data_IF_404276306165
#
_entry.id   IF_404276306165
#
_cell.length_a   1.000
_cell.length_b   1.000
_cell.length_c   1.000
_cell.angle_alpha   90.00
_cell.angle_beta   90.00
_cell.angle_gamma   90.00
#
_symmetry.space_group_name_H-M   'P 1'
#
loop_
_entity.id
_entity.type
_entity.pdbx_description
1 polymer ?
#
# COMPACT_ATOMS: atom_id res chain seq x y z
N UNK A 1 -32.23 -33.29 -25.36
CA UNK A 1 -32.56 -33.72 -24.05
C UNK A 1 -32.25 -32.14 -22.82
N UNK A 2 -33.40 -31.65 -22.78
CA UNK A 2 -33.09 -30.13 -22.09
C UNK A 2 -32.31 -30.22 -21.15
N UNK A 3 -31.00 -29.15 -21.17
CA UNK A 3 -30.10 -29.02 -20.07
C UNK A 3 -30.76 -28.57 -18.63
N UNK A 4 -31.11 -29.33 -17.51
CA UNK A 4 -31.75 -28.95 -16.50
C UNK A 4 -30.63 -28.25 -15.66
N UNK A 5 -31.10 -27.01 -15.61
CA UNK A 5 -30.22 -26.05 -14.90
C UNK A 5 -30.80 -26.77 -13.72
N UNK A 6 -29.27 -26.83 -12.92
CA UNK A 6 -29.40 -26.74 -11.64
C UNK A 6 -29.75 -25.57 -10.63
N UNK A 7 -30.91 -25.44 -10.22
CA UNK A 7 -30.95 -24.24 -9.51
C UNK A 7 -30.47 -24.27 -7.93
N UNK A 8 -29.97 -23.68 -7.53
CA UNK A 8 -29.43 -23.51 -6.22
C UNK A 8 -30.14 -22.82 -5.22
N UNK A 9 -30.80 -23.28 -4.50
CA UNK A 9 -31.95 -22.54 -3.39
C UNK A 9 -31.18 -22.57 -1.73
N UNK A 10 -30.69 -21.11 -1.70
CA UNK A 10 -30.24 -20.68 -0.71
C UNK A 10 -31.11 -19.70 0.39
N UNK A 11 -31.35 -20.51 1.28
CA UNK A 11 -32.49 -19.74 2.53
C UNK A 11 -31.67 -20.14 4.13
N UNK A 12 -32.17 -19.16 4.47
CA UNK A 12 -31.78 -19.01 6.19
C UNK A 12 -33.02 -19.99 6.70
N UNK A 13 -32.97 -20.97 7.31
CA UNK A 13 -33.78 -22.02 8.01
C UNK A 13 -34.34 -21.17 9.34
N UNK A 14 -35.38 -21.22 10.28
CA UNK A 14 -35.90 -20.51 11.12
C UNK A 14 -34.69 -20.72 12.51
N UNK A 15 -33.93 -21.36 12.67
CA UNK A 15 -32.90 -21.12 13.35
C UNK A 15 -31.66 -20.28 13.22
N UNK A 16 -32.02 -19.45 12.36
CA UNK A 16 -30.85 -18.82 11.69
C UNK A 16 -29.53 -18.97 10.58
N UNK A 17 -29.99 -20.40 10.50
CA UNK A 17 -28.76 -21.54 9.44
C UNK A 17 -28.93 -21.63 8.46
N UNK A 18 -27.41 -20.86 7.79
CA UNK A 18 -27.63 -21.00 6.10
C UNK A 18 -27.80 -22.29 5.64
N UNK A 19 -28.51 -22.58 5.05
CA UNK A 19 -28.86 -23.68 4.03
C UNK A 19 -28.72 -23.73 2.23
N UNK A 20 -27.52 -24.09 2.00
CA UNK A 20 -27.90 -24.65 0.51
C UNK A 20 -28.08 -25.95 0.13
N UNK A 21 -29.48 -26.20 -1.09
CA UNK A 21 -29.91 -26.78 -1.46
C UNK A 21 -29.85 -26.69 -2.91
N UNK A 22 -28.99 -28.00 -3.56
CA UNK A 22 -29.08 -27.98 -5.14
C UNK A 22 -30.84 -28.73 -5.88
N UNK A 23 -30.96 -28.13 -6.72
CA UNK A 23 -32.19 -29.29 -7.20
C UNK A 23 -32.08 -30.41 -7.51
N UNK A 24 -31.03 -31.22 -7.12
CA UNK A 24 -30.44 -32.73 -7.67
C UNK A 24 -30.57 -33.42 -6.22
N UNK A 25 -31.33 -34.11 -5.60
CA UNK A 25 -31.97 -34.58 -4.47
C UNK A 25 -30.31 -35.80 -3.94
N UNK A 26 -29.73 -35.81 -4.95
CA UNK A 26 -28.45 -36.82 -4.22
C UNK A 26 -26.88 -36.04 -4.09
N UNK A 27 -27.22 -34.79 -4.59
CA UNK A 27 -26.17 -33.95 -3.75
C UNK A 27 -26.01 -33.43 -2.48
N UNK A 28 -27.00 -33.59 -1.83
CA UNK A 28 -26.88 -33.58 -0.21
C UNK A 28 -27.12 -32.19 0.35
N UNK A 29 -27.55 -32.34 1.57
CA UNK A 29 -27.96 -30.90 2.43
C UNK A 29 -26.87 -30.09 3.34
N UNK A 30 -26.41 -28.96 2.52
CA UNK A 30 -25.08 -28.38 3.08
C UNK A 30 -25.76 -26.84 4.21
N UNK A 31 -25.69 -27.57 5.28
CA UNK A 31 -26.48 -26.58 6.51
C UNK A 31 -24.86 -26.50 7.29
N UNK A 32 -24.61 -24.97 8.06
CA UNK A 32 -23.99 -24.62 8.90
C UNK A 32 -24.52 -23.39 9.83
N UNK A 33 -24.18 -22.89 10.85
CA UNK A 33 -24.22 -21.99 11.48
C UNK A 33 -23.41 -20.71 11.18
N UNK A 34 -24.32 -19.54 10.86
CA UNK A 34 -24.03 -18.10 9.81
C UNK A 34 -24.23 -16.96 11.56
N UNK A 35 -22.85 -16.73 12.07
CA UNK A 35 -23.46 -15.90 13.36
C UNK A 35 -23.68 -14.33 12.60
N UNK A 36 -25.30 -13.82 12.79
CA UNK A 36 -25.81 -12.61 12.46
C UNK A 36 -25.15 -11.64 12.01
N UNK A 37 -25.09 -10.88 10.76
CA UNK A 37 -23.99 -10.34 10.22
C UNK A 37 -22.90 -10.45 9.44
N UNK A 38 -22.12 -11.38 9.41
CA UNK A 38 -21.59 -12.16 8.81
C UNK A 38 -21.74 -13.10 7.15
N UNK A 39 -21.19 -12.06 5.94
CA UNK A 39 -21.31 -12.79 5.29
C UNK A 39 -20.59 -13.78 4.23
N UNK A 40 -21.14 -14.81 3.59
CA UNK A 40 -20.28 -16.14 3.63
C UNK A 40 -19.48 -16.07 2.28
N UNK A 41 -19.41 -15.08 1.67
CA UNK A 41 -19.04 -15.00 0.22
C UNK A 41 -17.96 -15.65 -0.25
N UNK A 42 -16.43 -15.73 0.73
CA UNK A 42 -15.57 -15.24 0.87
C UNK A 42 -14.76 -17.16 1.07
N UNK A 43 -16.16 -18.18 1.34
CA UNK A 43 -15.66 -19.69 1.39
C UNK A 43 -16.14 -20.69 0.37
N UNK A 44 -16.91 -20.53 -0.07
CA UNK A 44 -17.69 -21.70 -1.29
C UNK A 44 -17.46 -21.02 -2.72
N UNK A 45 -16.95 -21.42 -3.54
CA UNK A 45 -16.96 -20.96 -4.73
C UNK A 45 -18.18 -21.74 -5.32
N UNK A 46 -18.67 -21.39 -7.00
CA UNK A 46 -19.74 -22.65 -7.27
C UNK A 46 -18.70 -22.18 -8.68
N UNK A 47 -18.27 -23.93 -9.03
CA UNK A 47 -17.31 -23.89 -10.04
C UNK A 47 -18.38 -24.80 -11.00
N UNK A 48 -18.88 -24.54 -12.15
CA UNK A 48 -19.36 -26.09 -12.70
C UNK A 48 -20.92 -26.48 -12.55
N UNK A 49 -21.47 -25.56 -11.94
CA UNK A 49 -22.79 -25.25 -11.29
C UNK A 49 -22.67 -26.00 -10.04
N UNK A 50 -21.56 -26.84 -9.06
CA UNK A 50 -21.57 -27.01 -8.03
C UNK A 50 -20.68 -26.04 -7.11
N UNK A 51 -21.19 -26.13 -5.85
CA UNK A 51 -20.51 -25.76 -4.66
C UNK A 51 -19.59 -26.46 -4.30
N UNK A 52 -18.60 -25.47 -4.57
CA UNK A 52 -17.34 -26.28 -4.08
C UNK A 52 -16.49 -25.21 -2.34
N UNK A 53 -16.50 -26.10 -1.73
CA UNK A 53 -15.65 -25.49 -0.68
C UNK A 53 -13.76 -24.94 -0.85
N UNK A 54 -13.97 -24.03 -1.08
CA UNK A 54 -12.17 -23.70 -1.33
C UNK A 54 -10.97 -24.04 0.50
N UNK A 55 -12.13 -24.49 1.62
CA UNK A 55 -10.98 -24.66 2.38
C UNK A 55 -11.65 -26.22 3.05
N UNK A 56 -11.46 -26.96 2.48
CA UNK A 56 -11.48 -28.29 3.32
C UNK A 56 -11.36 -28.49 4.29
N UNK A 57 -12.35 -28.55 5.92
CA UNK A 57 -11.49 -29.49 6.99
C UNK A 57 -11.23 -28.59 7.86
N UNK A 58 -10.99 -26.92 7.45
CA UNK A 58 -10.72 -26.02 8.03
C UNK A 58 -12.27 -25.09 8.89
N UNK A 59 -11.71 -25.33 10.46
CA UNK A 59 -12.87 -24.48 10.86
C UNK A 59 -13.06 -23.20 10.57
N UNK A 60 -14.12 -22.37 10.78
CA UNK A 60 -14.22 -21.26 10.49
C UNK A 60 -13.61 -20.16 11.09
N UNK A 61 -12.69 -20.21 11.75
CA UNK A 61 -11.74 -19.74 12.67
C UNK A 61 -9.99 -19.78 12.02
N UNK A 62 -9.97 -20.84 11.64
CA UNK A 62 -8.63 -21.18 10.18
C UNK A 62 -9.13 -20.53 8.98
N UNK A 63 -9.93 -20.36 8.47
CA UNK A 63 -9.79 -19.67 7.31
C UNK A 63 -10.23 -18.01 7.50
N UNK A 64 -10.85 -17.39 8.52
CA UNK A 64 -10.76 -16.00 9.57
C UNK A 64 -9.18 -15.59 9.09
N UNK A 65 -8.94 -16.60 10.03
CA UNK A 65 -7.16 -16.30 10.09
C UNK A 65 -6.53 -16.32 8.79
N UNK A 66 -6.58 -17.58 7.81
CA UNK A 66 -5.76 -17.52 6.37
C UNK A 66 -6.44 -16.41 5.67
N UNK A 67 -7.57 -15.89 5.17
CA UNK A 67 -7.83 -14.90 5.13
C UNK A 67 -7.50 -13.34 5.79
N UNK A 68 -7.38 -12.97 6.94
CA UNK A 68 -6.39 -12.11 7.22
C UNK A 68 -5.04 -12.05 6.83
N UNK A 69 -4.33 -12.94 7.04
CA UNK A 69 -3.25 -13.52 6.67
C UNK A 69 -3.32 -13.21 5.22
N UNK A 70 -3.92 -13.75 3.88
CA UNK A 70 -3.71 -13.35 2.85
C UNK A 70 -3.71 -11.28 2.37
N UNK A 71 -4.96 -11.45 3.43
CA UNK A 71 -5.47 -9.68 2.97
C UNK A 71 -3.82 -8.83 3.96
N UNK A 72 -3.44 -9.13 5.10
CA UNK A 72 -1.72 -9.18 5.54
C UNK A 72 -1.00 -8.94 4.58
N UNK A 73 -0.40 -10.33 3.81
CA UNK A 73 0.29 -10.49 2.80
C UNK A 73 -0.17 -9.67 1.48
N UNK A 74 -1.59 -9.21 1.09
CA UNK A 74 -1.79 -8.53 0.11
C UNK A 74 -1.12 -7.22 0.21
N UNK A 75 -1.59 -6.90 1.57
CA UNK A 75 -1.64 -4.61 1.72
C UNK A 75 0.48 -4.82 1.90
N UNK A 76 1.43 -6.34 2.46
CA UNK A 76 2.44 -5.93 2.39
C UNK A 76 3.19 -6.04 0.74
N UNK A 77 2.45 -6.74 0.47
CA UNK A 77 2.71 -7.06 -1.51
C UNK A 77 2.68 -5.57 -2.17
N UNK A 78 1.25 -5.11 -1.41
CA UNK A 78 0.89 -3.46 -2.24
C UNK A 78 1.73 -2.36 -1.59
N UNK A 79 2.46 -2.97 -0.41
CA UNK A 79 3.58 -1.77 -0.23
C UNK A 79 4.31 -1.67 -1.23
N UNK A 80 4.72 -2.04 -2.60
CA UNK A 80 5.94 -1.29 -3.33
C UNK A 80 5.76 0.16 -2.74
N UNK A 81 6.57 0.76 -2.45
CA UNK A 81 7.43 2.00 -2.20
C UNK A 81 6.68 2.95 -3.28
N UNK A 82 5.80 3.23 -2.97
CA UNK A 82 5.06 4.34 -4.08
C UNK A 82 6.18 5.21 -4.72
N UNK A 83 6.25 5.02 -5.85
CA UNK A 83 7.82 4.91 -6.93
C UNK A 83 7.25 6.50 -6.39
N UNK A 84 8.38 7.19 -6.00
CA UNK A 84 8.34 8.59 -5.35
C UNK A 84 8.16 9.29 -6.99
N UNK A 85 6.65 10.16 -6.53
CA UNK A 85 6.33 10.84 -7.97
C UNK A 85 7.61 11.92 -8.47
N UNK A 86 7.85 12.08 -9.19
CA UNK A 86 9.67 13.16 -9.72
C UNK A 86 8.74 14.43 -9.34
N UNK A 87 9.01 15.38 -8.88
CA UNK A 87 8.83 16.67 -8.49
C UNK A 87 10.21 17.19 -8.72
N UNK A 88 10.50 17.48 -10.39
CA UNK A 88 11.39 18.54 -10.56
C UNK A 88 11.16 19.50 -10.66
N UNK A 89 11.81 20.59 -10.13
CA UNK A 89 11.51 22.08 -10.34
C UNK A 89 12.98 22.39 -10.83
N UNK A 90 13.10 23.63 -11.15
CA UNK A 90 14.22 24.43 -11.42
C UNK A 90 15.40 25.00 -10.50
N UNK A 91 16.57 25.12 -11.01
CA UNK A 91 17.82 25.04 -9.56
C UNK A 91 17.64 26.28 -9.14
N UNK A 92 16.91 27.49 -9.97
CA UNK A 92 16.39 28.75 -9.05
C UNK A 92 15.43 28.50 -8.07
N UNK A 93 14.20 27.89 -8.63
CA UNK A 93 13.08 27.46 -7.99
C UNK A 93 13.66 26.99 -6.61
N UNK A 94 14.39 25.49 -6.86
CA UNK A 94 14.79 25.24 -5.41
C UNK A 94 15.86 26.30 -4.36
N UNK A 95 16.81 27.18 -5.32
CA UNK A 95 17.53 28.13 -4.08
C UNK A 95 16.37 29.15 -3.28
N UNK A 96 15.32 29.70 -3.98
CA UNK A 96 14.43 30.66 -3.58
C UNK A 96 13.88 29.61 -2.50
N UNK A 97 13.04 28.34 -1.97
CA UNK A 97 13.40 27.66 -0.82
C UNK A 97 14.15 28.05 -0.02
N UNK A 98 15.38 28.56 -0.08
CA UNK A 98 16.12 28.84 1.26
C UNK A 98 15.94 29.93 1.42
N UNK A 99 16.07 30.92 2.35
CA UNK A 99 16.60 32.32 2.87
C UNK A 99 18.07 32.85 2.51
N UNK A 100 17.97 34.10 2.52
CA UNK A 100 19.58 34.51 1.75
C UNK A 100 20.58 34.60 3.07
N UNK A 101 20.32 34.04 4.39
CA UNK A 101 21.23 33.73 5.83
C UNK A 101 21.63 31.91 5.19
N UNK A 102 20.35 31.22 5.35
CA UNK A 102 20.52 30.06 5.04
C UNK A 102 21.72 30.09 3.94
N UNK A 103 21.48 30.28 2.69
CA UNK A 103 22.13 29.99 1.30
C UNK A 103 24.08 30.70 1.68
N UNK A 104 24.09 31.84 2.35
CA UNK A 104 25.05 32.59 2.90
C UNK A 104 25.80 31.60 3.72
N UNK A 105 25.36 31.02 4.76
CA UNK A 105 25.88 29.93 5.62
C UNK A 105 26.47 28.64 4.62
N UNK A 106 26.09 27.92 3.95
CA UNK A 106 25.77 26.75 2.77
C UNK A 106 26.77 27.33 1.91
N UNK A 107 27.30 28.70 1.23
CA UNK A 107 27.86 28.70 0.69
C UNK A 107 29.47 28.91 1.55
N UNK A 108 29.42 29.67 2.59
CA UNK A 108 30.56 29.83 3.25
C UNK A 108 30.93 28.11 4.18
N UNK A 109 30.14 26.78 4.36
CA UNK A 109 30.23 25.87 4.70
C UNK A 109 31.03 25.49 3.86
N UNK A 110 30.59 25.27 2.36
CA UNK A 110 31.48 24.56 1.51
C UNK A 110 32.21 24.87 0.63
N UNK A 111 33.58 25.93 1.40
CA UNK A 111 34.63 26.67 1.02
C UNK A 111 35.24 25.40 2.07
N UNK A 112 34.80 24.78 3.43
CA UNK A 112 35.30 24.39 4.57
C UNK A 112 35.34 22.94 4.32
N UNK A 113 33.89 22.64 4.26
CA UNK A 113 33.84 20.83 4.09
C UNK A 113 33.08 20.53 2.45
N UNK A 114 34.00 19.69 2.32
CA UNK A 114 33.99 19.33 0.76
C UNK A 114 32.98 18.79 0.34
N UNK A 115 32.30 18.00 1.61
CA UNK A 115 30.84 17.50 1.57
C UNK A 115 30.19 18.01 0.78
N UNK A 116 29.81 19.28 1.61
CA UNK A 116 28.56 20.45 0.90
C UNK A 116 29.07 21.24 -0.51
N UNK A 117 30.89 21.33 -0.53
CA UNK A 117 31.30 21.73 -1.87
C UNK A 117 30.62 20.99 -3.18
N UNK A 118 30.98 19.17 -2.41
CA UNK A 118 30.30 18.28 -3.30
C UNK A 118 29.30 18.46 -3.85
N UNK A 119 28.06 18.47 -2.91
CA UNK A 119 26.49 18.77 -2.81
C UNK A 119 26.39 19.95 -3.89
N UNK A 120 27.01 20.99 -3.64
CA UNK A 120 26.69 22.53 -4.14
C UNK A 120 26.88 22.30 -6.10
N UNK A 121 27.96 21.25 -6.14
CA UNK A 121 28.68 20.96 -7.52
C UNK A 121 27.59 20.32 -8.20
N UNK A 122 27.57 19.06 -7.77
CA UNK A 122 26.43 18.24 -7.84
C UNK A 122 25.11 18.95 -8.95
N UNK A 123 24.72 19.89 -7.88
CA UNK A 123 23.59 20.99 -8.03
C UNK A 123 23.70 21.18 -9.14
N UNK A 124 24.84 22.00 -9.14
CA UNK A 124 25.16 23.38 -10.42
C UNK A 124 25.19 22.33 -11.77
N UNK A 125 25.68 21.06 -11.28
CA UNK A 125 25.70 20.44 -12.83
C UNK A 125 24.60 19.61 -13.07
N UNK A 126 23.48 19.14 -12.43
CA UNK A 126 22.04 18.86 -12.32
C UNK A 126 21.55 19.85 -13.56
N UNK A 127 20.80 19.25 -14.42
CA UNK A 127 19.54 20.20 -14.84
C UNK A 127 18.37 20.86 -14.57
N UNK A 128 18.29 19.32 -13.98
CA UNK A 128 16.97 19.85 -13.17
C UNK A 128 16.51 19.42 -11.70
N UNK A 129 16.66 20.03 -10.65
CA UNK A 129 16.45 19.19 -9.33
C UNK A 129 15.05 18.53 -8.92
N UNK A 130 14.92 17.27 -8.30
CA UNK A 130 14.06 16.45 -8.21
C UNK A 130 13.80 16.52 -6.61
N UNK A 131 12.68 16.64 -6.32
CA UNK A 131 12.37 17.06 -4.43
C UNK A 131 12.12 15.53 -4.21
N UNK A 132 11.77 14.26 -4.88
CA UNK A 132 11.44 13.15 -4.35
C UNK A 132 12.98 12.55 -4.57
N UNK A 133 13.39 12.72 -4.98
CA UNK A 133 14.86 12.14 -5.56
C UNK A 133 15.54 11.97 -4.45
N UNK A 134 15.91 10.22 -3.84
CA UNK A 134 16.80 10.64 -2.55
C UNK A 134 17.55 10.96 -2.33
N UNK A 135 18.76 11.32 -3.47
CA UNK A 135 20.06 12.19 -2.79
C UNK A 135 19.63 13.39 -2.71
N UNK A 136 18.66 14.09 -3.66
CA UNK A 136 18.16 15.58 -3.17
C UNK A 136 17.43 15.36 -1.87
N UNK A 137 16.49 14.48 -1.12
CA UNK A 137 16.35 14.73 0.06
C UNK A 137 17.54 14.40 1.10
N UNK A 138 18.43 13.84 0.56
CA UNK A 138 19.49 13.04 1.59
C UNK A 138 20.32 14.32 1.93
N UNK A 139 20.67 15.30 0.59
CA UNK A 139 21.25 16.42 0.43
C UNK A 139 20.43 17.18 1.31
N UNK A 140 19.91 17.56 1.55
CA UNK A 140 18.78 18.81 2.42
C UNK A 140 18.97 18.17 3.97
N UNK A 141 18.42 17.41 4.17
CA UNK A 141 18.59 16.83 5.18
C UNK A 141 19.93 16.68 6.22
N UNK A 142 21.04 16.74 5.15
CA UNK A 142 22.49 16.64 5.55
C UNK A 142 22.91 18.19 6.18
N UNK A 143 22.05 19.39 5.55
CA UNK A 143 22.51 20.80 5.39
C UNK A 143 21.54 21.11 6.86
N UNK A 144 20.26 20.66 7.26
CA UNK A 144 19.89 20.56 8.65
C UNK A 144 21.00 19.78 9.83
N UNK A 145 21.28 18.55 9.56
CA UNK A 145 22.16 17.94 10.35
C UNK A 145 23.35 18.46 10.62
N UNK A 146 24.12 19.39 10.03
CA UNK A 146 25.28 20.55 10.28
C UNK A 146 24.81 21.28 10.81
N UNK A 147 23.92 21.62 10.91
CA UNK A 147 23.55 23.29 11.47
C UNK A 147 23.02 24.63 10.42
N UNK A 148 23.53 23.96 8.70
CA UNK A 148 23.72 24.97 8.30
C UNK A 148 21.61 25.75 7.51
N UNK A 149 20.95 24.65 7.73
CA UNK A 149 19.56 25.27 8.14
C UNK A 149 19.00 24.99 9.30
N UNK A 150 17.81 25.92 9.34
CA UNK A 150 16.91 25.51 11.10
C UNK A 150 16.86 24.15 11.08
N UNK A 151 16.15 23.54 12.50
CA UNK A 151 15.82 22.21 12.65
C UNK A 151 14.51 22.31 12.02
N UNK A 152 13.85 21.56 11.02
CA UNK A 152 12.54 21.26 10.75
C UNK A 152 12.65 22.12 9.29
N UNK A 153 13.27 22.94 8.91
CA UNK A 153 13.52 23.51 7.05
C UNK A 153 13.67 22.47 6.22
N UNK A 154 14.61 21.20 6.08
CA UNK A 154 14.55 20.43 5.20
C UNK A 154 13.01 19.51 4.86
N UNK A 155 12.64 19.65 5.65
CA UNK A 155 10.84 19.60 5.67
C UNK A 155 10.32 20.51 4.68
N UNK A 156 10.22 21.74 5.12
CA UNK A 156 9.72 22.82 4.49
C UNK A 156 11.04 23.00 2.63
N UNK A 157 11.76 22.76 2.79
CA UNK A 157 12.41 22.86 1.59
C UNK A 157 12.01 21.52 0.28
N UNK A 158 11.65 20.60 0.96
CA UNK A 158 11.19 19.49 0.10
C UNK A 158 9.87 18.92 0.09
N UNK A 159 8.87 20.14 0.41
CA UNK A 159 7.29 20.47 0.16
C UNK A 159 7.50 20.44 -1.06
#
# INVERSE_FOLDING_TARGET
>A
MEGVEAMLYLHFDESGRFVGKTSDPNDGYFSFKVSKGKELGERFSVVDGKLVDNFPGKTDEEVLSILAEQAAQSVEAAAEPAKPTPRPITKLAFMERFTDEELAAIYAAAKTDVRVEVLMDKMKLASEIDLADPRTRAGVEALETLGLIGQGRAAEVLS
#
